data_IF_405950457683
#
_entry.id   IF_405950457683
#
_cell.length_a   1.000
_cell.length_b   1.000
_cell.length_c   1.000
_cell.angle_alpha   90.00
_cell.angle_beta   90.00
_cell.angle_gamma   90.00
#
_symmetry.space_group_name_H-M   'P 1'
#
loop_
_entity.id
_entity.type
_entity.pdbx_description
1 polymer ?
#
# COMPACT_ATOMS: atom_id res chain seq x y z
N UNK A 1 -21.21 22.79 29.46
CA UNK A 1 -21.50 22.58 28.18
C UNK A 1 -21.08 22.42 27.49
N UNK A 2 -20.21 21.49 26.94
CA UNK A 2 -19.39 21.52 25.19
C UNK A 2 -20.59 21.76 24.21
N UNK A 3 -20.39 23.13 23.51
CA UNK A 3 -20.94 23.21 22.44
C UNK A 3 -21.20 22.28 21.24
N UNK A 4 -22.31 21.69 20.94
CA UNK A 4 -22.56 20.77 19.76
C UNK A 4 -21.74 21.31 18.53
N UNK A 5 -20.89 20.77 17.66
CA UNK A 5 -20.33 21.16 16.53
C UNK A 5 -21.79 21.50 15.25
N UNK A 6 -21.72 22.83 15.08
CA UNK A 6 -22.37 23.31 13.94
C UNK A 6 -22.24 22.74 12.69
N UNK A 7 -23.75 22.62 11.89
CA UNK A 7 -23.28 22.20 10.94
C UNK A 7 -23.19 23.97 9.98
N UNK A 8 -22.21 23.63 8.88
CA UNK A 8 -21.97 24.66 7.73
C UNK A 8 -23.20 25.70 7.81
N UNK A 9 -23.35 26.83 7.32
CA UNK A 9 -24.44 27.85 6.81
C UNK A 9 -24.63 27.77 5.42
N UNK A 10 -23.91 27.67 4.58
CA UNK A 10 -23.90 27.55 3.18
C UNK A 10 -24.97 26.31 2.59
N UNK A 11 -25.48 26.05 3.41
CA UNK A 11 -26.46 24.71 3.36
C UNK A 11 -28.39 25.01 4.30
N UNK A 12 -29.11 24.09 3.67
CA UNK A 12 -30.21 24.37 4.48
C UNK A 12 -30.73 22.50 4.29
N UNK A 13 -31.70 22.22 4.96
CA UNK A 13 -32.55 20.85 5.15
C UNK A 13 -32.66 20.73 3.46
N UNK A 14 -33.63 21.74 2.67
CA UNK A 14 -34.12 21.43 1.68
C UNK A 14 -32.90 20.83 0.31
N UNK A 15 -31.53 21.57 0.65
CA UNK A 15 -31.21 21.56 -0.53
C UNK A 15 -30.24 19.95 -0.12
N UNK A 16 -30.20 19.48 1.05
CA UNK A 16 -29.85 18.68 1.74
C UNK A 16 -30.84 16.89 1.05
N UNK A 17 -31.76 17.53 1.21
CA UNK A 17 -33.32 16.43 0.26
C UNK A 17 -32.85 16.06 -0.97
N UNK A 18 -32.72 17.93 -1.53
CA UNK A 18 -32.60 17.58 -3.31
C UNK A 18 -31.52 17.33 -3.25
N UNK A 19 -30.35 16.74 -2.68
CA UNK A 19 -28.97 15.97 -3.21
C UNK A 19 -29.30 14.82 -2.79
N UNK A 20 -29.90 14.26 -1.60
CA UNK A 20 -30.66 12.85 -1.63
C UNK A 20 -31.36 12.27 -2.53
N UNK A 21 -32.29 13.12 -3.37
CA UNK A 21 -33.05 12.40 -4.59
C UNK A 21 -31.98 12.11 -5.51
N UNK A 22 -30.83 13.08 -5.70
CA UNK A 22 -29.92 13.05 -7.01
C UNK A 22 -28.75 11.63 -7.11
N UNK A 23 -28.43 11.64 -5.94
CA UNK A 23 -27.53 10.43 -5.82
C UNK A 23 -27.91 9.05 -6.08
N UNK A 24 -27.02 8.27 -6.26
CA UNK A 24 -26.81 6.99 -6.63
C UNK A 24 -26.41 5.84 -5.57
N UNK A 25 -25.81 6.88 -4.66
CA UNK A 25 -24.97 6.17 -3.49
C UNK A 25 -26.43 5.97 -2.12
N UNK A 26 -26.81 4.64 -2.01
CA UNK A 26 -28.17 4.70 -1.28
C UNK A 26 -27.49 5.31 0.52
N UNK A 27 -26.03 5.09 0.77
CA UNK A 27 -25.29 5.27 2.18
C UNK A 27 -25.42 7.28 2.01
N UNK A 28 -24.90 7.91 0.87
CA UNK A 28 -25.10 8.96 0.88
C UNK A 28 -25.98 9.77 1.22
N UNK A 29 -27.03 9.30 0.48
CA UNK A 29 -28.29 9.58 0.60
C UNK A 29 -28.86 9.60 2.02
N UNK A 30 -29.07 8.44 2.91
CA UNK A 30 -29.40 8.35 3.99
C UNK A 30 -28.75 9.62 5.16
N UNK A 31 -27.11 9.78 4.66
CA UNK A 31 -26.69 10.62 5.68
C UNK A 31 -26.84 11.77 5.25
N UNK A 32 -27.72 12.41 3.88
CA UNK A 32 -27.81 13.51 4.00
C UNK A 32 -29.42 13.73 4.36
N UNK A 33 -29.93 12.92 4.56
CA UNK A 33 -31.19 12.80 4.99
C UNK A 33 -30.96 13.09 6.66
N UNK A 34 -30.33 12.77 7.56
CA UNK A 34 -30.09 12.70 8.38
C UNK A 34 -29.40 14.01 8.96
N UNK A 35 -28.55 14.49 8.30
CA UNK A 35 -28.14 15.80 8.23
C UNK A 35 -28.95 16.67 7.96
N UNK A 36 -30.36 16.48 7.08
CA UNK A 36 -31.86 17.76 6.89
C UNK A 36 -31.96 17.50 7.79
N UNK A 37 -32.48 16.78 8.94
CA UNK A 37 -33.40 16.84 9.97
C UNK A 37 -32.90 17.84 11.27
N UNK A 38 -31.58 17.79 11.10
CA UNK A 38 -30.67 18.89 11.97
C UNK A 38 -30.86 20.34 11.54
N UNK A 39 -31.09 20.36 9.95
CA UNK A 39 -31.08 22.21 9.77
C UNK A 39 -32.71 22.41 9.83
N UNK A 40 -33.45 21.54 9.95
CA UNK A 40 -34.87 21.54 10.26
C UNK A 40 -34.69 21.63 11.65
N UNK A 41 -33.61 22.08 12.87
CA UNK A 41 -34.23 21.99 14.39
C UNK A 41 -34.30 20.60 14.70
N UNK A 42 -34.27 19.32 14.11
CA UNK A 42 -34.26 18.28 14.86
C UNK A 42 -33.13 17.89 15.86
N UNK A 43 -32.91 16.88 16.82
CA UNK A 43 -31.91 16.84 17.43
C UNK A 43 -30.91 15.84 17.01
N UNK A 44 -29.63 16.00 17.66
CA UNK A 44 -28.84 15.02 16.71
C UNK A 44 -29.34 13.32 17.26
N UNK A 45 -30.21 13.23 17.96
CA UNK A 45 -30.80 12.17 18.56
C UNK A 45 -31.62 11.40 17.57
N UNK A 46 -32.39 12.16 17.33
CA UNK A 46 -33.58 12.54 15.74
C UNK A 46 -32.49 11.76 14.47
N UNK A 47 -31.31 12.54 13.99
CA UNK A 47 -30.69 12.12 13.14
C UNK A 47 -29.98 10.90 13.46
N UNK A 48 -29.54 10.47 14.33
CA UNK A 48 -29.11 9.18 15.10
C UNK A 48 -30.12 7.90 14.35
N UNK A 49 -30.98 7.90 14.95
CA UNK A 49 -32.49 7.02 14.72
C UNK A 49 -32.90 6.95 12.79
N UNK A 50 -32.85 8.07 12.45
CA UNK A 50 -33.13 8.23 11.33
C UNK A 50 -32.08 7.60 10.39
N UNK A 51 -30.48 7.65 10.51
CA UNK A 51 -29.35 7.42 9.80
C UNK A 51 -29.51 5.67 10.10
N UNK A 52 -29.85 5.20 11.70
CA UNK A 52 -29.87 3.97 12.11
C UNK A 52 -28.00 4.14 12.42
N UNK A 53 -27.69 4.74 13.36
CA UNK A 53 -26.47 4.91 13.75
C UNK A 53 -26.33 5.51 15.44
N UNK A 54 -24.84 5.17 15.69
CA UNK A 54 -24.77 6.19 16.97
C UNK A 54 -24.37 7.92 16.80
N UNK A 55 -24.80 8.18 18.16
CA UNK A 55 -24.47 10.06 17.78
C UNK A 55 -23.51 10.22 17.70
N UNK A 56 -22.39 9.52 17.70
CA UNK A 56 -20.83 9.30 17.45
C UNK A 56 -20.77 9.59 15.68
N UNK A 57 -21.18 8.59 15.56
CA UNK A 57 -21.18 8.73 14.07
C UNK A 57 -22.15 9.84 13.34
N UNK A 58 -22.78 10.11 13.69
CA UNK A 58 -23.47 11.54 13.40
C UNK A 58 -23.23 12.41 13.63
N UNK A 59 -22.22 12.95 14.90
CA UNK A 59 -21.22 13.96 14.75
C UNK A 59 -19.83 14.04 13.65
N UNK A 60 -18.89 12.33 13.37
CA UNK A 60 -18.07 12.11 12.50
C UNK A 60 -18.74 12.48 11.03
N UNK A 61 -19.85 12.57 11.15
CA UNK A 61 -20.62 12.74 9.54
C UNK A 61 -20.85 14.60 9.46
N UNK A 62 -21.23 14.98 10.44
CA UNK A 62 -21.57 16.91 10.31
C UNK A 62 -20.13 17.11 10.38
N UNK A 63 -18.50 16.56 11.10
CA UNK A 63 -17.18 16.63 10.50
C UNK A 63 -16.86 17.08 9.27
N UNK A 64 -17.26 15.82 8.16
CA UNK A 64 -16.54 15.56 7.05
C UNK A 64 -17.75 16.48 6.47
N UNK A 65 -19.11 16.83 6.37
CA UNK A 65 -19.80 17.39 6.13
C UNK A 65 -19.38 18.87 5.91
N UNK A 66 -19.07 18.86 7.35
CA UNK A 66 -18.33 20.31 7.11
C UNK A 66 -17.32 20.70 6.60
N UNK A 67 -16.40 20.09 6.26
CA UNK A 67 -15.13 20.32 6.02
C UNK A 67 -14.64 20.25 4.31
N UNK A 68 -15.83 18.73 3.73
CA UNK A 68 -15.67 18.77 2.62
C UNK A 68 -17.13 18.70 1.55
N UNK A 69 -18.26 18.97 2.40
CA UNK A 69 -19.56 19.35 1.61
C UNK A 69 -20.11 17.79 1.53
N UNK A 70 -21.16 18.05 0.49
CA UNK A 70 -22.01 16.79 0.50
C UNK A 70 -20.67 15.59 -0.09
N UNK A 71 -20.07 15.51 -0.29
CA UNK A 71 -18.77 14.37 -1.02
C UNK A 71 -18.45 13.99 0.04
N UNK A 72 -18.36 14.87 1.32
CA UNK A 72 -17.46 14.22 2.61
C UNK A 72 -18.70 13.18 3.19
N UNK A 73 -19.47 12.64 2.44
CA UNK A 73 -20.45 12.16 3.12
C UNK A 73 -20.83 10.60 1.98
N UNK A 74 -19.62 10.53 1.16
CA UNK A 74 -19.30 9.28 0.49
C UNK A 74 -18.55 8.87 1.01
N UNK A 75 -18.52 7.23 0.98
CA UNK A 75 -17.81 6.57 1.53
C UNK A 75 -16.00 6.85 0.52
N UNK A 76 -15.04 7.20 1.08
CA UNK A 76 -13.64 7.06 0.11
C UNK A 76 -12.92 5.33 0.22
N UNK A 77 -12.45 5.36 -0.87
CA UNK A 77 -12.08 4.21 -0.97
C UNK A 77 -10.71 3.73 0.57
N UNK A 78 -10.98 3.14 1.32
CA UNK A 78 -10.06 2.61 2.58
C UNK A 78 -8.85 3.09 2.19
N UNK A 79 -7.65 3.32 2.67
CA UNK A 79 -6.49 2.76 2.24
C UNK A 79 -6.25 1.63 2.20
N UNK A 80 -5.63 0.81 1.16
CA UNK A 80 -5.64 -0.32 1.52
C UNK A 80 -4.23 -0.89 2.34
N UNK A 81 -4.46 -1.70 3.10
CA UNK A 81 -3.39 -2.37 3.67
C UNK A 81 -1.27 -1.66 3.64
N UNK A 82 -1.45 -0.34 4.30
CA UNK A 82 0.05 0.28 4.14
C UNK A 82 1.00 -1.34 3.84
N UNK A 83 1.88 -0.78 3.30
CA UNK A 83 3.29 -1.60 3.50
C UNK A 83 4.14 -2.06 4.17
N UNK A 84 4.65 -3.09 4.21
CA UNK A 84 5.02 -3.52 5.71
C UNK A 84 7.06 -2.96 5.45
N UNK A 85 7.01 -1.91 4.52
CA UNK A 85 8.34 -1.66 4.29
C UNK A 85 7.90 0.27 4.27
N UNK A 86 8.86 0.98 4.83
CA UNK A 86 8.64 2.46 4.59
C UNK A 86 9.87 2.84 3.41
N UNK A 87 9.84 4.07 2.97
CA UNK A 87 9.93 4.40 1.77
C UNK A 87 12.10 4.26 2.52
N UNK A 88 12.30 4.98 3.61
CA UNK A 88 13.49 4.14 4.02
C UNK A 88 14.34 3.38 3.98
N UNK A 89 13.32 2.07 4.57
CA UNK A 89 13.46 0.68 4.68
C UNK A 89 13.75 0.11 3.17
N UNK A 90 13.20 0.73 2.28
CA UNK A 90 13.04 -0.08 0.58
C UNK A 90 14.91 0.91 0.61
N UNK A 91 14.95 2.09 0.76
CA UNK A 91 16.27 2.68 0.06
C UNK A 91 17.26 1.48 0.94
N UNK A 92 17.10 1.39 1.86
CA UNK A 92 18.80 0.85 2.36
C UNK A 92 19.08 -0.67 2.03
N UNK A 93 17.27 -1.11 2.00
CA UNK A 93 17.19 -2.59 1.33
C UNK A 93 18.06 -2.75 -0.08
N UNK A 94 17.95 -1.28 -1.01
CA UNK A 94 18.26 -1.72 -2.33
C UNK A 94 19.72 -0.94 -2.29
N UNK A 95 20.20 -0.25 -1.22
CA UNK A 95 21.63 -0.34 -1.11
C UNK A 95 22.36 -1.54 -0.45
N UNK A 96 21.57 -2.17 0.48
CA UNK A 96 22.20 -3.73 0.77
C UNK A 96 22.04 -4.76 -0.42
N UNK A 97 21.35 -5.09 -1.25
CA UNK A 97 21.30 -5.47 -2.49
C UNK A 97 22.39 -4.83 -3.56
N UNK A 98 22.58 -4.14 -3.81
CA UNK A 98 23.70 -3.48 -4.56
C UNK A 98 24.83 -3.36 -3.77
N UNK A 99 25.28 -3.10 -2.71
CA UNK A 99 26.70 -3.32 -2.47
C UNK A 99 26.94 -4.71 -2.07
N UNK A 100 25.99 -5.66 -2.39
CA UNK A 100 26.32 -7.44 -2.31
C UNK A 100 26.24 -8.28 -0.88
N UNK A 101 26.71 -9.16 -0.51
CA UNK A 101 27.32 -9.53 0.65
C UNK A 101 28.30 -9.48 0.88
N UNK A 102 28.73 -8.89 2.22
CA UNK A 102 30.29 -9.49 2.81
C UNK A 102 30.57 -10.62 3.54
N UNK A 103 31.57 -11.14 2.99
CA UNK A 103 30.74 -12.89 3.26
C UNK A 103 31.50 -13.61 4.59
N UNK A 104 32.51 -12.93 5.20
CA UNK A 104 32.41 -12.69 6.37
C UNK A 104 31.78 -12.27 7.54
N UNK A 105 30.94 -11.29 7.12
CA UNK A 105 29.93 -10.45 8.27
C UNK A 105 28.76 -11.17 7.75
N UNK A 106 28.23 -11.05 6.86
CA UNK A 106 26.92 -11.83 6.50
C UNK A 106 27.12 -13.40 6.09
N UNK A 107 27.77 -14.02 6.13
CA UNK A 107 28.02 -15.62 5.97
C UNK A 107 27.36 -15.92 4.43
N UNK A 108 27.21 -14.78 3.82
CA UNK A 108 26.47 -15.62 2.62
C UNK A 108 26.95 -14.84 1.45
N UNK A 109 27.54 -16.44 0.17
CA UNK A 109 28.44 -14.96 -0.91
C UNK A 109 27.55 -14.65 -1.96
N UNK A 110 25.72 -14.65 -1.69
CA UNK A 110 25.10 -13.97 -2.65
C UNK A 110 23.57 -13.72 -1.51
N UNK A 111 23.20 -12.66 -2.05
CA UNK A 111 22.05 -12.35 -1.25
C UNK A 111 20.85 -13.41 -1.88
N UNK A 112 20.56 -14.51 -0.46
CA UNK A 112 18.98 -14.95 -0.65
C UNK A 112 17.80 -13.94 -0.46
N UNK A 113 16.55 -14.08 -0.95
CA UNK A 113 15.51 -13.72 -0.12
C UNK A 113 14.92 -13.57 1.21
N UNK A 114 15.60 -14.79 1.89
CA UNK A 114 15.76 -15.73 3.47
C UNK A 114 17.04 -14.72 4.31
N UNK A 115 17.53 -14.28 3.57
CA UNK A 115 19.13 -13.41 4.31
C UNK A 115 18.72 -11.97 4.40
N UNK A 116 17.81 -11.31 2.80
CA UNK A 116 17.56 -10.52 3.18
C UNK A 116 16.18 -9.88 4.35
N UNK A 117 15.51 -10.89 4.32
CA UNK A 117 14.57 -10.74 5.21
C UNK A 117 14.86 -10.91 6.60
N UNK A 118 16.23 -11.87 6.38
CA UNK A 118 17.07 -11.63 8.10
C UNK A 118 16.89 -10.47 8.72
N UNK A 119 18.37 -9.99 7.34
CA UNK A 119 18.80 -8.21 7.75
C UNK A 119 17.95 -7.64 7.80
N UNK A 120 16.60 -7.54 7.23
CA UNK A 120 15.62 -6.71 7.46
C UNK A 120 14.71 -6.73 9.41
N UNK A 121 15.15 -8.24 9.86
CA UNK A 121 14.78 -7.81 11.03
C UNK A 121 15.33 -7.23 11.96
N UNK A 122 17.26 -7.71 11.48
CA UNK A 122 18.15 -7.81 12.59
C UNK A 122 18.40 -6.05 12.43
N UNK A 123 18.59 -5.27 11.55
CA UNK A 123 18.33 -3.60 11.24
C UNK A 123 17.29 -3.06 11.67
N UNK A 124 15.92 -3.38 11.27
CA UNK A 124 14.84 -2.51 11.14
C UNK A 124 13.84 -3.22 12.38
N UNK A 125 13.73 -4.26 12.60
CA UNK A 125 12.82 -5.09 13.46
C UNK A 125 12.10 -5.45 12.51
N UNK A 126 11.73 -5.54 11.30
CA UNK A 126 10.26 -5.35 10.34
C UNK A 126 10.49 -6.92 9.88
N UNK A 127 9.11 -7.47 10.29
CA UNK A 127 9.56 -9.26 10.17
C UNK A 127 8.88 -8.94 8.46
N UNK A 128 9.01 -9.64 7.49
CA UNK A 128 8.35 -10.02 6.10
C UNK A 128 8.69 -11.97 5.73
N UNK A 129 7.76 -12.01 5.14
CA UNK A 129 7.63 -13.39 4.29
C UNK A 129 8.58 -12.98 3.13
N UNK A 130 8.95 -14.12 2.67
CA UNK A 130 9.81 -14.14 1.40
C UNK A 130 8.97 -13.20 0.39
N UNK A 131 7.92 -13.98 0.05
CA UNK A 131 6.90 -13.67 -0.57
C UNK A 131 6.77 -12.05 -0.86
N UNK A 132 6.59 -11.62 0.50
CA UNK A 132 6.46 -10.13 0.44
C UNK A 132 7.40 -9.24 0.10
N UNK A 133 8.85 -9.81 0.45
CA UNK A 133 10.36 -9.22 -0.45
C UNK A 133 10.25 -9.72 -1.53
N UNK A 134 10.03 -10.61 -1.94
CA UNK A 134 10.24 -10.50 -3.28
C UNK A 134 9.28 -9.75 -3.93
N UNK A 135 8.26 -9.58 -3.41
CA UNK A 135 7.15 -8.68 -4.57
C UNK A 135 7.84 -7.24 -4.48
N UNK A 136 8.06 -6.80 -3.30
CA UNK A 136 8.76 -5.31 -2.60
C UNK A 136 10.26 -5.11 -3.84
N UNK A 137 11.40 -6.40 -4.06
CA UNK A 137 12.28 -6.22 -4.87
C UNK A 137 12.01 -6.28 -6.09
N UNK A 138 11.16 -7.01 -6.45
CA UNK A 138 10.69 -6.83 -7.81
C UNK A 138 10.14 -5.51 -8.16
N UNK A 139 9.39 -4.47 -7.06
CA UNK A 139 8.65 -3.28 -7.44
C UNK A 139 9.77 -2.63 -7.71
N UNK A 140 11.10 -2.63 -7.04
CA UNK A 140 12.02 -1.60 -6.96
C UNK A 140 12.80 -1.76 -8.37
N UNK A 141 12.64 -2.75 -8.94
CA UNK A 141 13.14 -2.79 -10.74
C UNK A 141 13.81 -4.06 -10.71
N UNK A 142 14.14 -5.00 -9.60
CA UNK A 142 15.46 -5.65 -9.29
C UNK A 142 14.91 -7.39 -9.70
N UNK A 143 15.62 -8.18 -10.06
CA UNK A 143 15.58 -9.46 -10.97
C UNK A 143 16.11 -10.12 -10.31
N UNK A 144 16.01 -11.50 -10.46
CA UNK A 144 17.06 -12.69 -9.78
C UNK A 144 17.88 -13.36 -11.07
N UNK A 145 19.09 -12.62 -10.78
CA UNK A 145 20.17 -12.87 -11.75
C UNK A 145 20.31 -14.72 -11.34
N UNK A 146 20.05 -15.12 -12.25
CA UNK A 146 20.30 -16.73 -12.16
C UNK A 146 21.28 -16.80 -13.12
N UNK A 147 22.66 -17.88 -12.83
CA UNK A 147 23.92 -18.16 -13.47
C UNK A 147 23.47 -19.04 -14.22
N UNK A 148 23.90 -19.00 -15.81
CA UNK A 148 23.22 -20.18 -17.01
C UNK A 148 24.02 -21.42 -16.23
N UNK A 149 22.90 -22.21 -16.04
CA UNK A 149 23.42 -23.58 -15.89
C UNK A 149 24.50 -24.25 -17.07
N UNK A 150 25.56 -24.30 -16.56
CA UNK A 150 26.97 -25.24 -16.97
C UNK A 150 26.73 -26.54 -16.56
N UNK A 151 26.22 -27.19 -17.95
CA UNK A 151 25.91 -28.36 -18.04
C UNK A 151 27.38 -29.35 -17.37
N UNK A 152 27.48 -30.67 -16.78
CA UNK A 152 28.52 -30.91 -16.02
C UNK A 152 29.68 -31.63 -17.28
N UNK A 153 28.52 -32.07 -18.26
CA UNK A 153 29.32 -32.70 -19.46
C UNK A 153 30.54 -31.82 -20.40
N UNK A 154 30.52 -30.42 -19.64
CA UNK A 154 31.97 -29.72 -20.40
C UNK A 154 33.00 -30.51 -20.11
N UNK A 155 33.67 -31.30 -20.66
CA UNK A 155 35.23 -31.80 -20.58
C UNK A 155 35.75 -30.72 -20.55
N UNK A 156 36.63 -30.42 -19.65
CA UNK A 156 38.13 -29.23 -19.81
C UNK A 156 38.80 -30.06 -21.05
N UNK A 157 39.03 -31.15 -20.77
CA UNK A 157 39.99 -31.58 -22.24
C UNK A 157 39.40 -31.38 -23.66
N UNK A 158 38.22 -31.61 -23.19
CA UNK A 158 37.49 -31.46 -25.31
C UNK A 158 37.82 -30.03 -25.58
N UNK A 159 37.73 -28.79 -24.36
CA UNK A 159 38.34 -27.33 -24.86
C UNK A 159 39.25 -26.82 -25.49
N UNK A 160 39.97 -27.91 -24.83
CA UNK A 160 41.61 -27.16 -25.20
C UNK A 160 42.24 -28.29 -26.70
N UNK A 161 41.52 -29.27 -26.86
CA UNK A 161 41.69 -29.78 -28.17
C UNK A 161 41.13 -29.14 -29.14
N UNK A 162 40.11 -28.74 -29.19
CA UNK A 162 38.75 -27.86 -30.70
C UNK A 162 40.39 -26.32 -30.11
N UNK A 163 40.96 -26.07 -29.50
CA UNK A 163 41.84 -24.74 -29.64
C UNK A 163 42.79 -25.45 -30.40
N UNK A 164 43.44 -26.30 -30.30
CA UNK A 164 44.42 -26.91 -31.63
C UNK A 164 44.32 -27.33 -32.57
N UNK A 165 43.40 -27.15 -32.98
CA UNK A 165 42.94 -27.78 -34.74
C UNK A 165 42.61 -26.78 -35.76
N UNK A 166 42.27 -25.53 -35.00
CA UNK A 166 42.38 -24.32 -36.15
C UNK A 166 43.35 -23.47 -36.40
N UNK A 167 44.92 -23.65 -35.88
CA UNK A 167 45.41 -22.55 -36.51
C UNK A 167 46.87 -23.81 -37.20
N UNK A 168 46.99 -24.26 -38.00
CA UNK A 168 48.21 -24.10 -39.62
C UNK A 168 47.12 -24.50 -40.34
N UNK A 169 47.26 -23.57 -41.66
CA UNK A 169 47.15 -23.60 -43.08
C UNK A 169 47.58 -22.04 -43.57
N UNK A 170 49.19 -22.18 -43.97
CA UNK A 170 49.64 -21.73 -45.28
C UNK A 170 50.97 -21.48 -44.71
N UNK A 171 51.56 -22.07 -45.76
CA UNK A 171 53.27 -22.43 -46.03
C UNK A 171 54.21 -22.60 -44.82
#
# INVERSE_FOLDING_TARGET
>A
MRSGISLRDDFDGEGLRRLARQTKDAAQARRLLALASIYDGGSRSDAARLGNVTLQIVRDWVMRFNERGPQGLINGKAPGPQSRLNDQQRAALAQTIERGPTPYLDGVVRWRLCDLAQWLWEEFRVSVSEQTLSREVRAMGYRKLAARPKHQAQDPQAIEDFKKVETSNYR
#
